data_IF_411435200618
#
_entry.id   IF_411435200618
#
_cell.length_a   1.000
_cell.length_b   1.000
_cell.length_c   1.000
_cell.angle_alpha   90.00
_cell.angle_beta   90.00
_cell.angle_gamma   90.00
#
_symmetry.space_group_name_H-M   'P 1'
#
loop_
_entity.id
_entity.type
_entity.pdbx_description
1 polymer ?
#
# COMPACT_ATOMS: atom_id res chain seq x y z
N UNK A 1 14.01 21.79 -12.10
CA UNK A 1 12.71 22.44 -12.35
C UNK A 1 12.41 22.37 -13.35
N UNK A 2 11.27 21.24 -13.74
CA UNK A 2 10.59 21.11 -15.38
C UNK A 2 9.18 21.41 -15.39
N UNK A 3 9.02 22.22 -16.15
CA UNK A 3 7.45 22.77 -16.56
C UNK A 3 7.10 22.23 -17.59
N UNK A 4 5.88 21.86 -17.45
CA UNK A 4 4.97 20.90 -18.57
C UNK A 4 3.45 21.60 -18.66
N UNK A 5 2.80 21.90 -19.40
CA UNK A 5 1.74 22.43 -19.39
C UNK A 5 0.65 20.82 -20.09
N UNK A 6 -0.45 20.88 -19.50
CA UNK A 6 -1.20 20.00 -19.77
C UNK A 6 -3.11 19.92 -19.63
N UNK A 7 -3.34 19.47 -20.64
CA UNK A 7 -4.80 20.30 -20.53
C UNK A 7 -5.52 18.91 -19.34
N UNK A 8 -6.93 18.86 -19.23
CA UNK A 8 -7.62 18.26 -18.26
C UNK A 8 -7.45 17.32 -19.05
N UNK A 9 -7.37 15.59 -18.39
CA UNK A 9 -7.67 13.96 -19.29
C UNK A 9 -6.22 13.43 -19.53
N UNK A 10 -5.35 14.65 -19.42
CA UNK A 10 -3.61 14.39 -19.92
C UNK A 10 -3.28 14.07 -18.90
N UNK A 11 -2.03 12.76 -19.38
CA UNK A 11 -1.18 12.44 -17.93
C UNK A 11 -0.09 12.94 -18.07
N UNK A 12 0.77 12.51 -17.32
CA UNK A 12 2.21 12.99 -17.02
C UNK A 12 3.13 11.43 -16.36
N UNK A 13 3.79 11.00 -17.02
CA UNK A 13 4.51 9.81 -16.18
C UNK A 13 5.87 9.99 -15.79
N UNK A 14 6.12 9.31 -14.26
CA UNK A 14 7.39 10.11 -13.41
C UNK A 14 8.05 8.88 -13.41
N UNK A 15 8.80 8.62 -13.73
CA UNK A 15 9.58 7.34 -13.98
C UNK A 15 9.15 6.20 -14.69
N UNK A 16 8.62 4.72 -14.32
CA UNK A 16 8.02 3.44 -14.75
C UNK A 16 7.15 3.61 -13.92
N UNK A 17 6.66 4.28 -13.02
CA UNK A 17 5.90 3.69 -11.94
C UNK A 17 5.22 4.72 -11.20
N UNK A 18 5.12 6.03 -12.10
CA UNK A 18 3.89 6.55 -11.32
C UNK A 18 3.36 7.97 -12.29
N UNK A 19 2.11 7.59 -12.34
CA UNK A 19 1.28 8.37 -13.06
C UNK A 19 0.58 9.67 -12.43
N UNK A 20 0.54 10.85 -13.25
CA UNK A 20 0.21 11.85 -12.47
C UNK A 20 -1.08 12.54 -13.57
N UNK A 21 -2.19 12.38 -13.33
CA UNK A 21 -3.30 12.78 -14.49
C UNK A 21 -4.00 14.21 -13.76
N UNK A 22 -4.35 15.04 -14.56
CA UNK A 22 -4.86 16.07 -14.35
C UNK A 22 -6.83 15.93 -14.56
N UNK A 23 -7.44 15.42 -13.68
CA UNK A 23 -8.45 15.03 -13.72
C UNK A 23 -9.44 16.16 -14.14
N UNK A 24 -9.05 17.49 -13.98
CA UNK A 24 -9.74 18.51 -14.45
C UNK A 24 -9.34 20.27 -13.55
N UNK A 25 -9.70 21.19 -14.24
CA UNK A 25 -9.68 22.34 -13.77
C UNK A 25 -10.45 22.99 -13.31
N UNK A 26 -10.85 23.87 -12.32
CA UNK A 26 -12.43 24.61 -11.75
C UNK A 26 -11.89 25.81 -10.95
N UNK A 27 -11.76 26.60 -12.01
CA UNK A 27 -11.30 28.06 -11.92
C UNK A 27 -9.98 28.33 -11.01
N UNK A 28 -9.58 28.58 -9.86
CA UNK A 28 -8.27 28.34 -9.90
C UNK A 28 -7.48 26.86 -8.91
N UNK A 29 -8.64 26.14 -8.91
CA UNK A 29 -8.26 24.91 -8.44
C UNK A 29 -7.86 23.48 -9.23
N UNK A 30 -7.05 22.89 -9.13
CA UNK A 30 -6.36 21.66 -10.30
C UNK A 30 -6.41 20.36 -9.22
N UNK A 31 -7.81 19.39 -9.99
CA UNK A 31 -7.41 18.56 -9.48
C UNK A 31 -6.48 17.27 -10.19
N UNK A 32 -5.51 16.67 -9.65
CA UNK A 32 -4.75 15.73 -9.66
C UNK A 32 -5.53 14.17 -8.95
N UNK A 33 -5.15 13.38 -10.20
CA UNK A 33 -5.37 11.87 -9.90
C UNK A 33 -3.48 11.50 -10.11
N UNK A 34 -3.14 10.82 -8.58
CA UNK A 34 -1.92 10.31 -9.01
C UNK A 34 -1.84 8.81 -8.37
N UNK A 35 -1.20 7.87 -9.40
CA UNK A 35 -1.31 7.26 -9.42
C UNK A 35 0.30 5.93 -8.96
N UNK A 36 0.68 5.78 -7.93
CA UNK A 36 1.86 5.42 -7.60
C UNK A 36 1.67 4.34 -6.53
N UNK A 37 3.10 3.21 -7.02
CA UNK A 37 2.78 2.25 -6.42
C UNK A 37 3.57 2.43 -4.54
N UNK A 38 2.59 1.38 -3.76
CA UNK A 38 3.05 1.31 -2.61
C UNK A 38 3.87 1.60 -1.34
N UNK A 39 5.44 1.75 -1.75
CA UNK A 39 6.16 2.06 -1.53
C UNK A 39 6.59 3.83 -1.08
N UNK A 40 5.98 4.01 -2.54
CA UNK A 40 5.88 5.75 -2.58
C UNK A 40 5.23 6.46 -1.91
N UNK A 41 5.33 7.22 -0.83
CA UNK A 41 4.85 7.87 0.16
C UNK A 41 4.32 9.13 -0.82
N UNK A 42 2.78 10.00 -0.46
CA UNK A 42 2.35 10.93 -1.14
C UNK A 42 1.20 11.60 -0.21
N UNK A 43 2.22 12.58 -0.46
CA UNK A 43 1.34 13.98 0.90
C UNK A 43 1.47 15.63 -0.05
N UNK A 44 0.29 16.06 0.59
CA UNK A 44 0.44 17.36 0.27
C UNK A 44 1.95 18.16 0.88
N UNK A 45 2.16 19.47 0.33
CA UNK A 45 3.37 20.29 0.81
C UNK A 45 2.98 20.75 1.91
N UNK A 46 1.98 20.87 2.47
CA UNK A 46 1.40 21.75 3.44
C UNK A 46 1.47 20.69 5.19
N UNK A 47 1.76 19.46 4.56
CA UNK A 47 1.81 17.99 5.68
C UNK A 47 3.03 17.44 5.83
N UNK A 48 3.44 17.58 4.71
CA UNK A 48 4.81 16.55 4.49
C UNK A 48 5.91 16.58 5.37
N UNK A 49 5.67 17.09 6.71
CA UNK A 49 6.58 17.59 7.46
C UNK A 49 7.58 16.51 8.66
N UNK A 50 6.77 15.32 8.76
CA UNK A 50 6.84 13.91 9.29
C UNK A 50 7.42 12.78 8.37
N UNK A 51 7.74 12.62 6.69
CA UNK A 51 8.07 11.57 5.93
C UNK A 51 9.23 11.40 5.67
N UNK A 52 10.38 12.65 5.89
CA UNK A 52 11.52 12.94 5.23
C UNK A 52 12.93 11.66 5.96
N UNK A 53 12.52 11.43 7.16
CA UNK A 53 13.21 10.05 7.75
C UNK A 53 13.24 9.05 7.85
N UNK A 54 12.10 8.71 7.16
CA UNK A 54 12.30 6.81 6.45
C UNK A 54 12.75 6.59 5.07
N UNK A 55 14.18 6.45 5.40
CA UNK A 55 14.16 6.13 4.40
C UNK A 55 13.70 4.79 4.45
N UNK A 56 13.54 4.06 3.34
CA UNK A 56 12.36 2.36 3.18
C UNK A 56 13.41 1.89 3.09
N UNK A 57 13.36 1.37 4.68
CA UNK A 57 13.75 -0.37 4.67
C UNK A 57 12.59 -1.20 4.56
N UNK A 58 13.03 -1.32 3.07
CA UNK A 58 12.50 -2.83 2.02
C UNK A 58 12.98 -3.72 2.80
N UNK A 59 12.53 -3.92 4.02
CA UNK A 59 13.03 -5.38 4.79
C UNK A 59 12.26 -6.47 4.07
N UNK A 60 12.80 -6.94 2.86
CA UNK A 60 12.72 -8.12 1.98
C UNK A 60 11.92 -9.23 3.22
N UNK A 61 10.58 -9.38 2.08
CA UNK A 61 9.60 -11.20 2.80
C UNK A 61 11.21 -11.90 3.82
N UNK A 62 10.69 -12.18 4.99
CA UNK A 62 11.20 -12.75 5.68
C UNK A 62 11.60 -14.52 5.22
N UNK A 63 12.27 -14.93 4.71
CA UNK A 63 12.90 -16.00 4.48
C UNK A 63 12.12 -17.63 5.18
N UNK A 64 10.99 -18.36 4.92
CA UNK A 64 10.99 -19.57 5.98
C UNK A 64 11.65 -20.13 5.97
N UNK A 65 13.07 -19.91 6.97
CA UNK A 65 13.67 -20.58 7.62
C UNK A 65 12.95 -21.90 7.80
N UNK A 66 13.15 -23.47 6.87
CA UNK A 66 13.53 -24.53 7.03
C UNK A 66 13.71 -24.95 8.55
N UNK A 67 12.88 -25.15 9.34
CA UNK A 67 13.04 -26.10 10.86
C UNK A 67 12.60 -27.43 10.26
N UNK A 68 13.70 -28.09 9.75
CA UNK A 68 13.52 -29.73 9.43
C UNK A 68 12.85 -30.25 10.99
N UNK A 69 11.54 -30.62 11.04
CA UNK A 69 10.57 -31.28 12.49
C UNK A 69 11.14 -32.67 12.45
N UNK A 70 12.09 -32.76 13.36
CA UNK A 70 13.20 -34.36 13.20
C UNK A 70 12.82 -34.05 14.67
N UNK A 71 12.04 -35.68 15.10
CA UNK A 71 12.08 -36.12 16.72
C UNK A 71 11.50 -35.03 17.87
N UNK A 72 10.25 -35.52 17.77
CA UNK A 72 9.59 -36.19 18.99
C UNK A 72 8.37 -36.91 18.93
N UNK A 73 7.54 -38.08 19.39
CA UNK A 73 6.22 -38.01 19.77
C UNK A 73 5.89 -37.62 20.98
N UNK A 74 4.32 -36.79 20.72
CA UNK A 74 3.28 -37.28 21.29
C UNK A 74 2.05 -36.93 20.80
N UNK A 75 1.55 -37.98 20.40
CA UNK A 75 -0.24 -37.76 19.85
C UNK A 75 -0.40 -37.50 20.99
N UNK A 76 -1.28 -36.78 21.91
CA UNK A 76 -2.42 -36.61 22.95
C UNK A 76 -3.71 -35.93 22.29
N UNK A 77 -4.80 -37.01 22.29
CA UNK A 77 -6.47 -36.42 22.34
C UNK A 77 -6.28 -35.17 22.08
N UNK A 78 -7.38 -34.65 20.98
CA UNK A 78 -8.58 -34.39 21.20
C UNK A 78 -9.14 -33.76 22.56
N UNK A 79 -9.82 -32.92 22.08
CA UNK A 79 -10.98 -32.22 22.71
C UNK A 79 -11.71 -31.57 21.88
N UNK A 80 -12.61 -32.02 21.56
CA UNK A 80 -13.81 -30.85 20.29
C UNK A 80 -14.33 -30.01 21.23
N UNK A 81 -14.45 -28.86 20.50
CA UNK A 81 -14.88 -27.57 21.01
C UNK A 81 -15.60 -26.59 20.46
N UNK A 82 -16.81 -27.23 19.89
CA UNK A 82 -18.16 -25.89 19.48
C UNK A 82 -17.31 -24.61 18.70
N UNK A 83 -17.23 -24.66 17.76
CA UNK A 83 -19.43 -24.37 16.87
C UNK A 83 -19.67 -23.62 17.80
N UNK A 84 -19.47 -21.81 18.11
CA UNK A 84 -20.33 -21.16 18.29
C UNK A 84 -19.30 -19.53 17.94
N UNK A 85 -19.47 -18.85 16.82
CA UNK A 85 -20.70 -17.87 16.32
C UNK A 85 -20.84 -17.41 15.07
N UNK A 86 -21.77 -16.57 14.47
CA UNK A 86 -22.32 -17.03 13.17
C UNK A 86 -21.75 -16.00 12.31
N UNK A 87 -22.22 -16.20 10.71
CA UNK A 87 -21.98 -15.07 9.96
C UNK A 87 -22.95 -13.91 9.84
N UNK A 88 -22.64 -13.04 10.31
CA UNK A 88 -22.96 -11.38 10.54
C UNK A 88 -24.02 -10.87 9.29
N UNK A 89 -24.88 -11.40 8.74
CA UNK A 89 -25.55 -10.93 7.74
C UNK A 89 -26.36 -9.60 8.31
N UNK A 90 -26.65 -8.72 7.45
CA UNK A 90 -27.99 -7.73 7.80
C UNK A 90 -27.07 -6.32 7.70
N UNK A 91 -27.08 -4.93 6.97
CA UNK A 91 -28.67 -4.65 5.98
C UNK A 91 -27.44 -4.27 4.80
#
# INVERSE_FOLDING_TARGET
MLVLSRKPGESIQIDANITVVVLGVSGNRVRFGIEAPPHVSIDRSEVAAHHAERTPEFESPREPLLIPCLVSGHVHEIEVVHSIYPPGSDC
#
